data_IF_641699401586
#
_entry.id   IF_641699401586
#
_cell.length_a   1.000
_cell.length_b   1.000
_cell.length_c   1.000
_cell.angle_alpha   90.00
_cell.angle_beta   90.00
_cell.angle_gamma   90.00
#
_symmetry.space_group_name_H-M   'P 1'
#
loop_
_entity.id
_entity.type
_entity.pdbx_description
1 polymer ?
#
# COMPACT_ATOMS: atom_id res chain seq x y z
N UNK A 1 -11.24 -16.03 24.63
CA UNK A 1 -11.62 -16.27 23.75
C UNK A 1 -9.64 -15.94 23.14
N UNK A 2 -9.06 -16.32 22.35
CA UNK A 2 -7.79 -16.03 22.05
C UNK A 2 -8.12 -15.24 20.88
N UNK A 3 -7.81 -13.66 20.84
CA UNK A 3 -7.93 -13.06 19.61
C UNK A 3 -7.18 -13.19 18.60
N UNK A 4 -7.10 -13.97 17.28
CA UNK A 4 -7.11 -14.39 16.69
C UNK A 4 -5.87 -13.33 15.52
N UNK A 5 -4.36 -13.28 15.52
CA UNK A 5 -3.51 -12.33 14.77
C UNK A 5 -4.01 -12.23 13.70
N UNK A 6 -3.87 -11.07 13.27
CA UNK A 6 -3.88 -10.71 11.41
C UNK A 6 -2.29 -11.22 10.95
N UNK A 7 -2.63 -11.49 9.17
CA UNK A 7 -1.33 -12.15 9.08
C UNK A 7 -1.52 -12.02 7.37
N UNK A 8 -0.47 -11.58 7.17
CA UNK A 8 0.61 -11.49 5.48
C UNK A 8 1.37 -12.24 5.28
N UNK A 9 1.32 -13.16 4.27
CA UNK A 9 2.51 -13.79 3.66
C UNK A 9 3.62 -12.65 3.14
N UNK A 10 4.60 -12.71 3.29
CA UNK A 10 5.65 -12.13 2.64
C UNK A 10 7.16 -12.53 2.70
N UNK A 11 7.65 -11.78 1.87
CA UNK A 11 9.11 -12.29 2.21
C UNK A 11 10.16 -10.82 2.07
N UNK A 12 11.29 -10.87 3.29
CA UNK A 12 12.02 -10.20 3.61
C UNK A 12 13.60 -10.19 2.85
N UNK A 13 13.96 -9.11 2.26
CA UNK A 13 15.09 -9.11 1.26
C UNK A 13 15.64 -8.08 2.06
N UNK A 14 17.38 -8.36 2.12
CA UNK A 14 18.19 -7.18 3.07
C UNK A 14 19.24 -6.99 1.79
N UNK A 15 19.45 -5.24 1.78
CA UNK A 15 20.45 -4.92 0.79
C UNK A 15 21.69 -3.88 1.63
N UNK A 16 22.78 -4.05 1.29
CA UNK A 16 23.67 -3.46 2.00
C UNK A 16 24.34 -2.53 1.14
N UNK A 17 23.98 -0.72 1.68
CA UNK A 17 24.51 0.26 0.76
C UNK A 17 25.22 1.49 1.64
N UNK A 18 26.40 1.94 0.99
CA UNK A 18 27.12 2.79 1.75
C UNK A 18 26.91 2.72 3.43
N UNK A 19 27.63 1.46 3.49
CA UNK A 19 27.45 0.79 5.40
C UNK A 19 26.47 0.49 6.32
N UNK A 20 25.44 1.01 5.12
CA UNK A 20 24.36 0.90 5.61
C UNK A 20 23.48 -0.24 5.73
N UNK A 21 22.70 -1.60 6.11
CA UNK A 21 21.80 -2.56 6.04
C UNK A 21 20.20 -2.08 5.77
N UNK A 22 20.00 -2.04 5.01
CA UNK A 22 18.07 -2.12 4.68
C UNK A 22 17.28 -3.52 4.62
N UNK A 23 16.12 -3.32 5.54
CA UNK A 23 15.27 -4.19 5.19
C UNK A 23 14.19 -4.18 4.69
N UNK A 24 14.02 -4.55 3.46
CA UNK A 24 12.71 -4.56 3.04
C UNK A 24 12.04 -5.72 2.84
N UNK A 25 10.62 -5.54 2.92
CA UNK A 25 9.43 -6.78 3.08
C UNK A 25 8.76 -6.40 1.97
N UNK A 26 8.29 -7.77 0.99
CA UNK A 26 7.13 -7.76 0.24
C UNK A 26 6.00 -8.40 0.41
N UNK A 27 5.00 -8.36 0.33
CA UNK A 27 4.02 -9.53 0.31
C UNK A 27 4.16 -10.79 -1.03
N UNK A 28 3.94 -11.42 -0.11
CA UNK A 28 4.06 -12.97 -1.17
C UNK A 28 2.91 -13.97 -1.03
N UNK A 29 2.00 -14.47 -1.97
CA UNK A 29 1.86 -13.58 -3.13
C UNK A 29 2.24 -12.18 -3.54
N UNK A 30 2.59 -11.45 -5.00
CA UNK A 30 2.23 -9.75 -4.78
C UNK A 30 0.67 -10.04 -4.95
N UNK A 31 0.40 -8.70 -4.76
CA UNK A 31 -1.06 -7.96 -4.38
C UNK A 31 -1.50 -8.37 -5.99
N UNK A 32 -1.94 -8.81 -7.01
CA UNK A 32 -1.84 -9.03 -8.24
C UNK A 32 -3.54 -8.13 -8.12
N UNK A 33 -4.45 -7.92 -7.46
CA UNK A 33 -5.53 -6.95 -7.14
C UNK A 33 -5.63 -5.80 -6.77
N UNK A 34 -4.29 -5.38 -6.42
CA UNK A 34 -4.05 -3.94 -6.49
C UNK A 34 -3.20 -3.31 -7.59
N UNK A 35 -3.82 -1.88 -8.22
CA UNK A 35 -3.26 -0.83 -8.93
C UNK A 35 -3.10 0.25 -8.48
N UNK A 36 -2.02 0.97 -8.68
CA UNK A 36 -1.51 2.43 -8.07
C UNK A 36 -1.21 2.86 -9.41
N UNK A 37 -1.96 4.23 -9.25
CA UNK A 37 -1.40 4.89 -11.03
C UNK A 37 -1.26 6.73 -10.62
N UNK A 38 -0.34 7.14 -11.07
CA UNK A 38 -0.72 8.79 -11.07
C UNK A 38 -1.17 9.33 -12.30
N UNK A 39 -2.62 9.92 -11.41
CA UNK A 39 -3.52 11.00 -12.62
C UNK A 39 -2.78 12.44 -12.34
N UNK A 40 -3.30 12.93 -12.98
CA UNK A 40 -2.88 14.43 -13.87
C UNK A 40 -2.85 15.89 -12.05
N UNK A 41 -4.12 14.72 -11.04
CA UNK A 41 -3.69 16.26 -10.08
C UNK A 41 -3.40 14.78 -9.04
N UNK A 42 -4.07 13.78 -8.64
CA UNK A 42 -3.94 13.11 -7.63
C UNK A 42 -3.37 11.70 -7.75
N UNK A 43 -3.27 10.40 -7.02
CA UNK A 43 -2.85 8.96 -7.22
C UNK A 43 -4.06 8.76 -6.56
N UNK A 44 -4.74 7.70 -8.06
CA UNK A 44 -5.40 6.47 -7.60
C UNK A 44 -5.68 4.82 -7.70
N UNK A 45 -5.83 4.61 -6.56
CA UNK A 45 -5.50 3.29 -5.96
C UNK A 45 -7.05 2.28 -6.67
N UNK A 46 -6.72 0.97 -7.21
CA UNK A 46 -7.81 0.21 -7.15
C UNK A 46 -7.46 -1.22 -6.55
N UNK A 47 -8.23 -1.36 -5.69
CA UNK A 47 -8.35 -2.87 -5.10
C UNK A 47 -9.78 -3.44 -4.33
N UNK A 48 -9.15 -5.18 -4.69
CA UNK A 48 -9.99 -5.36 -3.92
C UNK A 48 -10.33 -5.80 -2.90
N UNK A 49 -10.98 -6.59 -2.06
CA UNK A 49 -11.41 -7.32 -0.53
C UNK A 49 -9.72 -7.35 -0.16
N UNK A 50 -9.40 -8.21 -0.64
CA UNK A 50 -7.96 -9.08 -0.47
C UNK A 50 -6.79 -8.03 -0.29
N UNK A 51 -6.70 -7.68 -1.44
CA UNK A 51 -5.28 -6.56 -1.69
C UNK A 51 -5.96 -5.11 -0.06
N UNK A 52 -6.86 -4.72 -0.07
CA UNK A 52 -7.26 -3.43 0.66
C UNK A 52 -6.76 -4.27 2.17
N UNK A 53 -7.37 -5.26 2.66
CA UNK A 53 -7.09 -5.99 3.98
C UNK A 53 -5.55 -6.49 3.98
N UNK A 54 -4.38 -6.72 2.75
CA UNK A 54 -3.35 -7.05 3.20
C UNK A 54 -2.78 -5.58 3.25
N UNK A 55 -3.19 -4.46 2.52
CA UNK A 55 -2.63 -2.95 2.40
C UNK A 55 -2.83 -2.33 3.51
N UNK A 56 -4.06 -2.66 4.74
CA UNK A 56 -4.40 -2.35 5.76
C UNK A 56 -3.15 -3.01 6.90
N UNK A 57 -2.92 -4.23 7.05
CA UNK A 57 -1.75 -5.20 7.64
C UNK A 57 -0.46 -4.69 7.62
N UNK A 58 -0.62 -4.44 6.41
CA UNK A 58 0.86 -3.96 6.14
C UNK A 58 1.00 -2.49 6.64
N UNK A 59 0.18 -1.36 6.62
CA UNK A 59 0.57 -0.20 7.18
C UNK A 59 0.45 -0.56 8.68
N UNK A 60 -0.36 -1.40 9.41
CA UNK A 60 -0.01 -1.46 10.93
C UNK A 60 1.63 -2.21 11.05
N UNK A 61 1.92 -2.69 9.86
CA UNK A 61 3.65 -3.17 10.25
C UNK A 61 4.64 -1.63 10.13
N UNK A 62 4.15 -1.41 8.92
CA UNK A 62 5.06 0.08 8.87
C UNK A 62 4.88 0.99 10.35
N UNK A 63 3.80 0.93 11.54
CA UNK A 63 3.42 2.23 11.85
C UNK A 63 4.14 0.88 13.56
N UNK A 64 4.73 -0.50 13.26
CA UNK A 64 5.38 -1.43 14.45
C UNK A 64 6.74 -1.09 14.05
N UNK A 65 7.25 -1.28 12.61
CA UNK A 65 8.48 -1.59 12.00
C UNK A 65 9.05 -0.56 11.35
N UNK A 66 9.54 0.23 12.81
CA UNK A 66 10.43 1.51 12.33
C UNK A 66 11.51 1.63 11.54
N UNK A 67 11.94 0.05 10.94
CA UNK A 67 13.27 0.09 10.44
C UNK A 67 12.86 -1.28 9.06
N UNK A 68 11.62 -1.52 8.65
CA UNK A 68 11.62 -1.54 7.51
C UNK A 68 10.57 -1.10 6.55
N UNK A 69 11.40 -1.08 5.44
CA UNK A 69 10.39 -0.49 4.49
C UNK A 69 9.66 -1.82 3.94
N UNK A 70 8.17 -1.46 3.46
CA UNK A 70 7.58 -2.30 3.13
C UNK A 70 7.55 -1.75 1.41
N UNK A 71 7.42 -2.94 0.78
CA UNK A 71 7.40 -2.30 -0.72
C UNK A 71 6.41 -3.88 -1.68
N UNK A 72 5.72 -2.44 -2.33
CA UNK A 72 4.33 -3.69 -3.06
C UNK A 72 4.70 -3.34 -3.71
N UNK A 73 5.11 -4.29 -4.97
CA UNK A 73 5.20 -4.21 -6.57
C UNK A 73 3.90 -4.19 -7.69
N UNK A 74 2.70 -3.25 -7.46
CA UNK A 74 2.04 -2.85 -8.05
C UNK A 74 1.79 -3.05 -9.57
N UNK A 75 3.07 -2.31 -10.41
CA UNK A 75 2.76 -2.31 -11.67
C UNK A 75 2.34 -3.38 -12.70
N UNK A 76 3.04 -4.08 -12.19
CA UNK A 76 2.68 -5.59 -13.21
C UNK A 76 0.93 -6.61 -12.15
N UNK A 77 0.58 -5.81 -11.85
CA UNK A 77 -0.53 -6.39 -11.48
C UNK A 77 -1.91 -6.48 -12.44
N UNK A 78 -2.89 -7.15 -12.04
CA UNK A 78 -3.98 -7.59 -13.18
C UNK A 78 -4.67 -6.25 -13.13
N UNK A 79 -5.75 -6.09 -14.03
CA UNK A 79 -6.77 -4.61 -14.15
C UNK A 79 -7.84 -4.79 -14.09
N UNK A 80 -8.72 -3.68 -13.11
CA UNK A 80 -9.53 -4.11 -13.10
C UNK A 80 -10.46 -3.92 -14.46
N UNK A 81 -11.66 -5.15 -14.18
CA UNK A 81 -12.89 -4.70 -15.75
C UNK A 81 -13.58 -3.80 -15.88
N UNK A 82 -13.75 -2.79 -14.98
CA UNK A 82 -13.71 -0.96 -15.33
C UNK A 82 -13.15 -0.53 -14.62
N UNK A 83 -12.27 0.33 -15.34
CA UNK A 83 -11.06 1.22 -14.70
C UNK A 83 -12.01 2.49 -14.88
N UNK A 84 -11.69 3.29 -13.82
CA UNK A 84 -12.73 4.55 -14.05
C UNK A 84 -11.63 5.50 -14.11
N UNK A 85 -10.32 5.48 -14.30
CA UNK A 85 -9.35 5.96 -14.79
C UNK A 85 -7.76 5.43 -15.02
N UNK A 86 -7.36 5.88 -15.72
CA UNK A 86 -5.87 5.31 -16.23
C UNK A 86 -4.89 6.65 -16.17
N UNK A 87 -3.68 6.09 -15.34
CA UNK A 87 -2.37 6.70 -15.48
C UNK A 87 -1.05 5.98 -15.56
N UNK A 88 0.20 6.76 -15.16
CA UNK A 88 1.62 6.37 -14.94
C UNK A 88 1.17 4.83 -13.80
N UNK A 89 1.18 3.74 -14.12
CA UNK A 89 1.46 2.69 -13.22
C UNK A 89 2.75 3.14 -11.86
N UNK A 90 2.28 3.03 -10.87
CA UNK A 90 3.47 3.28 -9.78
C UNK A 90 3.79 1.56 -9.04
N UNK A 91 4.70 1.42 -8.80
CA UNK A 91 4.63 0.83 -6.94
C UNK A 91 4.34 1.85 -5.85
N UNK A 92 4.37 0.65 -4.66
CA UNK A 92 4.05 1.51 -3.61
C UNK A 92 4.55 1.04 -2.52
N UNK A 93 5.78 2.35 -1.94
CA UNK A 93 6.30 2.02 -0.65
C UNK A 93 5.70 2.76 0.49
N UNK A 94 5.18 2.03 1.53
CA UNK A 94 5.44 2.07 3.03
C UNK A 94 7.31 2.24 3.94
N UNK A 95 7.03 3.34 4.69
CA UNK A 95 8.40 3.96 5.31
C UNK A 95 8.12 4.43 6.70
N UNK A 96 8.53 3.93 7.67
CA UNK A 96 8.28 4.94 8.79
C UNK A 96 9.27 6.11 8.58
N UNK A 97 9.40 7.19 9.06
CA UNK A 97 10.24 7.90 9.21
C UNK A 97 11.17 7.97 9.93
N UNK A 98 11.47 7.46 10.69
CA UNK A 98 13.02 6.91 11.37
C UNK A 98 13.72 5.60 10.81
N UNK A 99 13.29 5.21 9.23
CA UNK A 99 13.81 4.67 8.55
C UNK A 99 14.98 5.54 7.61
N UNK A 100 14.47 6.82 7.76
CA UNK A 100 15.50 7.65 6.73
C UNK A 100 15.68 7.36 5.66
N UNK A 101 14.49 6.79 4.77
CA UNK A 101 14.82 6.74 3.29
C UNK A 101 14.67 7.63 2.45
N UNK A 102 15.31 8.06 2.32
CA UNK A 102 15.90 9.16 0.78
C UNK A 102 15.13 8.26 -0.67
N UNK A 103 14.02 8.84 -0.94
CA UNK A 103 13.56 8.11 -1.86
C UNK A 103 14.50 8.08 -3.49
N UNK A 104 15.49 8.98 -3.50
CA UNK A 104 16.33 8.91 -4.83
C UNK A 104 17.69 7.99 -4.28
N UNK A 105 17.58 7.08 -3.23
CA UNK A 105 18.15 5.65 -3.08
C UNK A 105 17.66 4.54 -3.82
N UNK A 106 16.30 4.52 -3.53
CA UNK A 106 15.30 3.80 -4.19
C UNK A 106 15.68 2.92 -5.01
N UNK A 107 16.44 3.34 -6.12
CA UNK A 107 16.70 2.37 -7.38
C UNK A 107 17.86 1.69 -6.97
N UNK A 108 18.91 2.23 -6.07
CA UNK A 108 19.83 1.96 -5.79
C UNK A 108 20.03 0.80 -4.87
N UNK A 109 18.81 0.55 -4.01
CA UNK A 109 18.76 0.13 -2.55
C UNK A 109 17.43 -1.13 -3.15
N UNK A 110 16.53 -1.44 -4.21
CA UNK A 110 15.90 -2.07 -5.16
C UNK A 110 17.14 -2.85 -5.82
N UNK A 111 17.79 -2.33 -6.67
CA UNK A 111 18.98 -3.31 -7.65
C UNK A 111 20.02 -4.17 -6.39
N UNK A 112 20.38 -3.46 -5.25
CA UNK A 112 21.40 -4.15 -4.16
C UNK A 112 20.19 -5.37 -3.03
N UNK A 113 18.93 -5.67 -3.70
CA UNK A 113 18.31 -6.61 -2.41
C UNK A 113 18.63 -8.00 -3.13
N UNK A 114 19.56 -8.46 -1.98
CA UNK A 114 19.58 -10.22 -1.59
C UNK A 114 18.73 -11.31 -2.01
N UNK A 115 18.78 -12.77 -1.94
CA UNK A 115 17.74 -13.48 -1.84
C UNK A 115 16.97 -13.02 -1.04
N UNK A 116 15.42 -13.91 -1.68
CA UNK A 116 14.07 -13.82 -0.92
C UNK A 116 14.78 -14.22 0.34
N UNK A 117 13.65 -14.30 1.67
CA UNK A 117 13.58 -15.64 2.89
C UNK A 117 11.88 -15.37 2.93
N UNK A 118 11.41 -16.22 2.84
CA UNK A 118 10.26 -16.34 3.43
C UNK A 118 9.66 -15.84 5.00
N UNK A 119 8.87 -15.18 5.01
CA UNK A 119 8.20 -14.04 6.35
C UNK A 119 6.59 -14.57 6.29
N UNK A 120 5.99 -14.37 7.72
CA UNK A 120 4.63 -14.07 7.84
C UNK A 120 4.97 -12.67 9.07
N UNK A 121 4.09 -11.62 8.25
CA UNK A 121 4.03 -10.87 8.89
C UNK A 121 2.50 -10.88 9.99
N UNK A 122 2.86 -10.65 11.26
CA UNK A 122 1.74 -11.06 12.40
C UNK A 122 1.64 -9.47 13.00
N UNK A 123 0.24 -9.51 13.29
CA UNK A 123 -0.47 -8.15 13.97
C UNK A 123 -1.11 -8.58 14.61
N UNK A 124 -1.07 -8.01 16.22
CA UNK A 124 -2.28 -8.42 17.06
C UNK A 124 -3.53 -7.54 16.41
N UNK A 125 -5.16 -8.41 16.74
CA UNK A 125 -5.78 -8.26 16.20
C UNK A 125 -6.71 -7.28 16.87
N UNK A 126 -5.59 -6.72 17.95
CA UNK A 126 -6.57 -5.12 18.79
C UNK A 126 -6.03 -3.81 17.99
N UNK A 127 -7.04 -3.71 17.13
CA UNK A 127 -7.08 -2.11 16.95
C UNK A 127 -7.38 -1.55 17.75
N UNK A 128 -6.77 -0.25 18.68
CA UNK A 128 -6.64 0.58 19.57
C UNK A 128 -7.37 1.39 18.15
N UNK A 129 -8.63 2.13 18.41
CA UNK A 129 -9.50 3.31 18.24
C UNK A 129 -8.15 3.85 18.24
N UNK A 130 -7.65 4.65 16.56
CA UNK A 130 -7.31 5.41 16.19
C UNK A 130 -8.19 6.60 16.62
N UNK A 131 -7.95 7.48 17.54
CA UNK A 131 -8.69 8.72 17.43
C UNK A 131 -8.34 9.52 16.14
N UNK A 132 -8.85 10.15 15.33
CA UNK A 132 -8.92 10.77 13.94
C UNK A 132 -8.02 11.96 14.28
N UNK A 133 -6.81 11.81 13.68
CA UNK A 133 -6.03 13.47 14.10
C UNK A 133 -6.69 14.26 13.84
N UNK A 134 -7.14 15.23 15.04
CA UNK A 134 -7.60 16.45 14.59
C UNK A 134 -6.61 17.37 13.70
N UNK A 135 -7.29 17.94 12.56
CA UNK A 135 -6.45 18.57 11.87
C UNK A 135 -5.27 19.59 12.10
N UNK A 136 -5.18 19.79 13.54
CA UNK A 136 -3.72 20.29 14.00
C UNK A 136 -2.62 19.53 14.26
N UNK A 137 -3.16 18.04 13.66
CA UNK A 137 -1.54 17.10 13.82
C UNK A 137 -0.59 17.70 12.76
N UNK A 138 0.51 18.25 13.39
CA UNK A 138 1.80 18.17 12.48
C UNK A 138 2.38 16.66 12.05
N UNK A 139 1.83 15.55 12.23
CA UNK A 139 2.04 14.04 11.78
C UNK A 139 1.23 13.89 10.96
N UNK A 140 1.82 13.47 9.50
CA UNK A 140 0.92 13.31 8.57
C UNK A 140 1.98 11.76 7.57
N UNK A 141 1.14 11.55 6.81
CA UNK A 141 2.39 10.93 5.45
C UNK A 141 2.61 11.94 4.75
N UNK A 142 4.54 11.81 4.62
CA UNK A 142 4.61 12.72 3.37
C UNK A 142 4.37 11.47 1.92
N UNK A 143 3.58 11.97 1.37
CA UNK A 143 3.94 11.20 -0.20
C UNK A 143 4.73 12.04 -1.19
N UNK A 144 5.81 11.19 -1.92
CA UNK A 144 6.57 11.64 -2.70
C UNK A 144 6.28 10.36 -4.45
N UNK A 145 6.55 11.12 -5.25
CA UNK A 145 6.91 9.89 -6.51
C UNK A 145 7.98 10.26 -6.65
N UNK A 146 8.55 8.83 -7.40
CA UNK A 146 9.77 8.73 -7.90
C UNK A 146 10.41 7.34 -8.44
N UNK A 147 10.65 7.31 -9.15
CA UNK A 147 11.18 6.52 -10.20
C UNK A 147 10.16 4.95 -10.88
N UNK A 148 9.37 5.38 -10.75
CA UNK A 148 7.58 4.98 -10.92
C UNK A 148 7.12 4.03 -9.74
N UNK A 149 7.63 5.06 -8.15
CA UNK A 149 6.65 4.32 -6.86
C UNK A 149 6.55 5.52 -6.48
N UNK A 150 5.52 5.66 -5.95
CA UNK A 150 4.55 6.51 -4.49
C UNK A 150 5.43 5.97 -3.37
N UNK A 151 6.25 6.91 -2.81
CA UNK A 151 6.64 6.90 -1.11
C UNK A 151 5.44 7.42 -0.28
N UNK A 152 5.04 6.74 0.74
CA UNK A 152 4.53 7.34 2.08
C UNK A 152 5.45 6.89 3.03
N UNK A 153 5.86 7.99 3.52
CA UNK A 153 6.35 8.21 5.00
C UNK A 153 5.76 9.05 5.75
N UNK A 154 5.64 8.09 7.38
CA UNK A 154 5.17 8.47 8.24
C UNK A 154 5.70 8.18 9.62
N UNK A 155 4.68 8.50 10.53
CA UNK A 155 4.69 7.85 11.91
C UNK A 155 3.67 7.12 12.71
N UNK A 156 4.31 5.95 13.64
CA UNK A 156 3.39 5.25 14.10
C UNK A 156 2.00 5.02 13.48
N UNK A 157 1.31 6.55 14.79
CA UNK A 157 -0.20 6.84 14.58
C UNK A 157 -0.55 7.14 13.53
N UNK A 158 0.08 8.11 12.62
CA UNK A 158 -0.40 7.92 11.13
C UNK A 158 -0.83 6.76 10.19
N UNK A 159 0.26 5.79 10.27
CA UNK A 159 0.15 4.44 9.66
C UNK A 159 -0.98 4.03 10.12
N UNK A 160 -1.11 3.75 10.73
CA UNK A 160 -2.53 3.06 12.23
C UNK A 160 -3.55 3.96 11.53
N UNK A 161 -3.52 5.01 11.65
CA UNK A 161 -5.12 6.03 10.79
C UNK A 161 -5.17 5.41 9.51
N UNK A 162 -4.10 5.41 8.56
CA UNK A 162 -4.57 5.02 7.22
C UNK A 162 -4.66 3.83 6.85
N UNK A 163 -3.89 2.38 7.89
CA UNK A 163 -4.59 1.57 7.78
C UNK A 163 -6.37 0.94 7.44
N UNK A 164 -7.25 1.96 8.73
CA UNK A 164 -8.26 2.32 8.75
C UNK A 164 -9.17 2.29 7.84
N UNK A 165 -8.75 3.22 7.14
CA UNK A 165 -9.20 3.38 5.22
C UNK A 165 -8.98 1.99 4.61
N UNK A 166 -8.06 1.76 4.42
CA UNK A 166 -8.11 0.07 3.55
C UNK A 166 -9.02 -0.69 4.26
N UNK A 167 -9.01 -0.54 5.79
CA UNK A 167 -10.11 -1.87 6.30
C UNK A 167 -11.32 -1.39 6.01
N UNK A 168 -12.17 0.04 6.32
CA UNK A 168 -13.34 -0.03 5.58
C UNK A 168 -13.39 -0.16 4.38
N UNK A 169 -12.77 -0.03 3.43
CA UNK A 169 -12.79 -0.42 1.73
C UNK A 169 -13.03 -2.20 1.96
N UNK A 170 -11.66 -3.27 2.77
CA UNK A 170 -12.08 -4.38 2.91
C UNK A 170 -13.23 -5.30 3.57
N UNK A 171 -13.74 -4.16 4.63
CA UNK A 171 -14.97 -4.90 5.46
C UNK A 171 -16.23 -4.24 5.25
N UNK A 172 -16.20 -2.99 5.01
CA UNK A 172 -17.36 -2.46 4.81
C UNK A 172 -18.28 -1.94 3.32
N UNK A 173 -17.07 -2.40 2.33
CA UNK A 173 -17.50 -1.82 0.85
C UNK A 173 -18.29 -2.76 0.14
N UNK A 174 -19.41 -2.42 -0.25
CA UNK A 174 -20.76 -3.35 -1.04
C UNK A 174 -19.95 -4.69 -2.06
N UNK A 175 -20.39 -5.56 -1.76
CA UNK A 175 -19.74 -6.49 -2.43
C UNK A 175 -18.67 -7.04 -1.91
N UNK A 176 -18.43 -6.89 -1.17
CA UNK A 176 -16.88 -7.36 -0.08
C UNK A 176 -17.38 -9.01 0.52
N UNK A 177 -18.80 -9.03 0.36
CA UNK A 177 -19.74 -9.81 1.39
C UNK A 177 -19.63 -11.25 0.31
N UNK A 178 -19.72 -12.04 0.29
CA UNK A 178 -19.58 -13.49 -0.36
C UNK A 178 -21.14 -13.33 -1.34
N UNK A 179 -21.55 -12.88 -2.24
CA UNK A 179 -22.80 -13.20 -3.46
C UNK A 179 -23.59 -11.93 -3.24
N UNK A 180 -22.97 -10.59 -2.38
CA UNK A 180 -23.26 -9.31 -3.11
C UNK A 180 -22.84 -9.09 -4.28
N UNK A 181 -23.47 -9.20 -5.46
CA UNK A 181 -23.69 -8.22 -6.41
C UNK A 181 -23.56 -6.75 -6.27
N UNK A 182 -22.65 -5.78 -6.39
CA UNK A 182 -22.52 -4.27 -6.08
C UNK A 182 -22.48 -3.59 -7.26
N UNK A 183 -23.14 -3.09 -7.85
CA UNK A 183 -22.73 -1.99 -9.09
C UNK A 183 -22.68 -0.70 -8.47
N UNK A 184 -22.41 -0.87 -6.65
CA UNK A 184 -22.41 0.41 -6.01
C UNK A 184 -20.67 0.84 -6.03
N UNK A 185 -20.77 2.26 -6.13
CA UNK A 185 -19.07 2.69 -6.18
C UNK A 185 -18.94 3.12 -4.55
N UNK A 186 -17.65 1.97 -4.23
CA UNK A 186 -17.43 1.93 -2.82
C UNK A 186 -15.60 2.81 -2.70
N UNK A 187 -15.34 3.71 -2.32
CA UNK A 187 -14.43 4.49 -2.40
C UNK A 187 -13.82 4.93 -0.70
N UNK A 188 -12.23 5.47 -0.71
CA UNK A 188 -12.34 5.95 0.46
C UNK A 188 -10.56 7.07 -0.15
N UNK A 189 -10.42 7.56 0.32
CA UNK A 189 -9.93 8.88 0.54
C UNK A 189 -8.90 9.09 1.40
N UNK A 190 -7.38 9.01 1.30
CA UNK A 190 -6.90 9.95 2.07
C UNK A 190 -6.04 10.86 1.76
N UNK A 191 -6.04 11.81 2.18
CA UNK A 191 -6.01 13.63 1.61
C UNK A 191 -5.48 14.61 2.23
N UNK A 192 -5.19 15.74 1.80
CA UNK A 192 -4.76 17.12 2.66
C UNK A 192 -6.15 17.55 3.98
N UNK A 193 -6.78 17.44 3.05
CA UNK A 193 -8.84 17.73 4.38
C UNK A 193 -8.64 16.73 5.81
N UNK A 194 -8.61 15.91 5.24
CA UNK A 194 -8.21 14.50 6.36
C UNK A 194 -7.48 14.77 7.07
N UNK A 195 -6.44 15.65 6.90
CA UNK A 195 -4.86 15.74 7.48
C UNK A 195 -3.96 14.77 7.51
N UNK A 196 -4.52 13.87 6.53
CA UNK A 196 -3.07 12.70 6.65
C UNK A 196 -1.95 12.86 5.10
N UNK A 197 -2.33 13.79 4.06
CA UNK A 197 -1.40 13.62 2.81
C UNK A 197 -0.44 14.83 3.45
N UNK A 198 0.64 15.16 3.13
CA UNK A 198 1.55 16.53 3.10
C UNK A 198 1.51 17.13 1.23
N UNK A 199 1.55 16.13 0.25
CA UNK A 199 2.08 16.65 -0.89
C UNK A 199 0.84 16.67 -2.08
N UNK A 200 0.73 15.29 -2.47
CA UNK A 200 -0.39 14.98 -3.25
C UNK A 200 -1.64 15.83 -2.69
N UNK A 201 -2.58 16.10 -3.50
CA UNK A 201 -3.88 16.23 -3.11
C UNK A 201 -4.93 15.10 -2.73
N UNK A 202 -4.43 14.09 -3.48
CA UNK A 202 -5.45 12.61 -2.51
C UNK A 202 -5.07 11.48 -3.06
N UNK A 203 -4.61 10.47 -2.37
CA UNK A 203 -4.85 9.03 -3.05
C UNK A 203 -6.40 8.70 -2.42
N UNK A 204 -6.80 8.77 -3.74
CA UNK A 204 -8.11 7.74 -4.15
C UNK A 204 -7.97 6.46 -3.77
N UNK A 205 -8.94 5.47 -3.33
CA UNK A 205 -8.91 4.38 -3.52
C UNK A 205 -10.48 3.76 -3.96
N UNK A 206 -10.39 3.08 -4.77
CA UNK A 206 -11.86 2.57 -5.07
C UNK A 206 -11.60 0.91 -5.25
N UNK A 207 -12.96 0.60 -3.97
CA UNK A 207 -13.13 -0.85 -4.27
C UNK A 207 -13.26 -1.62 -5.99
N UNK A 208 -12.75 -2.94 -6.08
CA UNK A 208 -13.21 -3.65 -7.39
C UNK A 208 -13.12 -4.94 -7.52
N UNK A 209 -14.45 -5.26 -7.56
CA UNK A 209 -14.50 -6.87 -7.35
C UNK A 209 -14.03 -7.45 -8.49
N UNK A 210 -14.28 -7.37 -9.72
CA UNK A 210 -13.88 -7.81 -10.72
C UNK A 210 -12.16 -7.18 -11.54
N UNK A 211 -11.68 -8.61 -12.08
CA UNK A 211 -10.27 -8.03 -12.32
C UNK A 211 -10.00 -8.92 -13.24
N UNK A 212 -9.60 -8.21 -14.38
CA UNK A 212 -9.18 -9.04 -15.18
C UNK A 212 -7.68 -9.44 -15.60
N UNK A 213 -6.88 -10.79 -15.81
CA UNK A 213 -5.86 -10.62 -16.42
C UNK A 213 -4.93 -9.67 -16.82
N UNK A 214 -3.78 -9.07 -16.69
CA UNK A 214 -3.11 -8.18 -17.38
C UNK A 214 -2.41 -8.36 -19.01
N UNK A 215 -2.88 -7.41 -19.75
CA UNK A 215 -2.68 -7.93 -20.99
C UNK A 215 -1.23 -7.71 -21.18
N UNK A 216 -1.19 -9.22 -22.04
CA UNK A 216 0.66 -9.61 -22.24
C UNK A 216 1.12 -8.06 -22.92
N UNK A 217 1.91 -8.04 -23.11
CA UNK A 217 2.43 -6.66 -24.14
C UNK A 217 2.23 -7.61 -25.32
N UNK A 218 1.51 -7.06 -26.21
CA UNK A 218 1.50 -7.29 -27.80
C UNK A 218 2.89 -6.74 -28.71
N UNK A 219 3.44 -7.75 -28.61
CA UNK A 219 4.69 -7.70 -29.60
C UNK A 219 5.93 -7.46 -28.70
N UNK A 220 6.11 -9.51 -28.60
CA UNK A 220 7.66 -10.10 -29.28
C UNK A 220 7.38 -10.11 -30.18
N UNK A 221 8.64 -9.66 -31.07
CA UNK A 221 8.79 -10.58 -32.30
C UNK A 221 9.56 -12.02 -32.12
N UNK A 222 8.66 -12.74 -33.01
CA UNK A 222 9.33 -14.18 -33.24
C UNK A 222 10.93 -14.33 -33.01
#
# INVERSE_FOLDING_TARGET
MARRAMKVRAQLRHARLDGREWRVLRPDPVLDTALLFECEWHTEMYVDRRAAYQIGVLSLLAARSRHTIIHLPLRAGRIPAEPERTGRPLDLVLSHHTAQLRVSRWPRIRAALGPARPHTVRIPAERRPVERPYWRTRDRLYDRIHADTMFLTGSAPVFRHAAEYFFDLAFRAPGSAPGEESPHHACAEVDLTCGVLVNADNLHMLYRAHWLPSAEPVGAPD
#
